data_IF_878499378266
#
_entry.id   IF_878499378266
#
_cell.length_a   1.000
_cell.length_b   1.000
_cell.length_c   1.000
_cell.angle_alpha   90.00
_cell.angle_beta   90.00
_cell.angle_gamma   90.00
#
_symmetry.space_group_name_H-M   'P 1'
#
loop_
_entity.id
_entity.type
_entity.pdbx_description
1 polymer ?
#
# COMPACT_ATOMS: atom_id res chain seq x y z
N UNK A 1 5.79 -3.10 -12.17
CA UNK A 1 6.68 -4.86 -11.97
C UNK A 1 7.95 -4.77 -12.78
N UNK A 2 8.16 -3.61 -14.14
CA UNK A 2 9.58 -4.03 -14.90
C UNK A 2 10.94 -3.61 -13.94
N UNK A 3 10.53 -2.75 -13.14
CA UNK A 3 12.10 -2.35 -12.59
C UNK A 3 11.91 -3.58 -11.21
N UNK A 4 11.41 -4.20 -10.74
CA UNK A 4 11.87 -5.56 -10.47
C UNK A 4 12.36 -6.71 -11.04
N UNK A 5 11.59 -6.82 -12.57
CA UNK A 5 11.65 -7.88 -13.34
C UNK A 5 13.01 -7.52 -14.17
N UNK A 6 13.93 -6.26 -13.72
CA UNK A 6 14.92 -6.44 -14.75
C UNK A 6 16.05 -6.99 -13.44
N UNK A 7 15.71 -7.67 -12.57
CA UNK A 7 17.37 -8.19 -11.45
C UNK A 7 16.97 -9.68 -12.05
N UNK A 8 17.84 -10.42 -11.67
CA UNK A 8 18.67 -11.53 -11.95
C UNK A 8 17.07 -12.31 -10.92
N UNK A 9 17.06 -12.93 -11.33
CA UNK A 9 16.44 -14.16 -10.06
C UNK A 9 16.81 -14.69 -8.95
N UNK A 10 18.03 -14.68 -8.74
CA UNK A 10 18.66 -14.82 -7.60
C UNK A 10 18.76 -13.29 -6.77
N UNK A 11 19.11 -12.65 -7.67
CA UNK A 11 18.59 -10.85 -6.83
C UNK A 11 17.21 -10.08 -6.52
N UNK A 12 16.01 -10.84 -7.01
CA UNK A 12 15.05 -10.75 -6.53
C UNK A 12 14.56 -11.33 -5.17
N UNK A 13 15.11 -12.61 -4.86
CA UNK A 13 14.88 -13.39 -4.16
C UNK A 13 16.05 -12.92 -2.90
N UNK A 14 17.26 -12.35 -3.19
CA UNK A 14 18.00 -11.77 -2.05
C UNK A 14 17.61 -11.09 -0.89
N UNK A 15 18.20 -11.04 0.39
CA UNK A 15 17.59 -9.95 1.63
C UNK A 15 18.77 -8.69 0.72
N UNK A 16 17.74 -7.73 1.80
CA UNK A 16 18.52 -6.77 1.34
C UNK A 16 19.21 -6.01 3.01
N UNK A 17 20.19 -5.53 3.12
CA UNK A 17 21.29 -4.79 4.15
C UNK A 17 20.23 -5.00 5.52
N UNK A 18 20.36 -5.23 6.24
CA UNK A 18 20.08 -5.30 7.29
C UNK A 18 20.05 -3.71 8.11
N UNK A 19 18.80 -3.74 8.42
CA UNK A 19 18.15 -2.02 9.05
C UNK A 19 17.10 -1.66 8.73
N UNK A 20 16.06 -2.62 8.01
CA UNK A 20 14.78 -2.17 8.10
C UNK A 20 13.89 -3.51 8.05
N UNK A 21 12.59 -2.97 8.37
CA UNK A 21 11.85 -4.01 8.84
C UNK A 21 11.88 -5.01 7.13
N UNK A 22 11.35 -4.74 6.26
CA UNK A 22 10.81 -4.82 5.21
C UNK A 22 12.16 -5.59 4.45
N UNK A 23 12.53 -6.58 4.17
CA UNK A 23 13.79 -7.36 4.80
C UNK A 23 14.41 -7.73 3.24
N UNK A 24 13.20 -8.12 2.22
CA UNK A 24 13.44 -8.22 0.47
C UNK A 24 12.08 -7.57 -0.19
N UNK A 25 12.68 -8.23 -1.33
CA UNK A 25 11.00 -7.44 -2.73
C UNK A 25 9.59 -8.01 -2.15
N UNK A 26 9.60 -9.53 -1.93
CA UNK A 26 8.19 -9.74 -1.32
C UNK A 26 7.91 -9.01 -0.34
N UNK A 27 8.49 -8.58 0.85
CA UNK A 27 8.21 -7.54 2.14
C UNK A 27 7.57 -6.86 1.88
N UNK A 28 8.17 -6.00 0.89
CA UNK A 28 7.33 -4.69 0.59
C UNK A 28 6.44 -4.80 -0.60
N UNK A 29 5.94 -5.34 -1.35
CA UNK A 29 4.80 -6.25 -2.06
C UNK A 29 3.99 -5.68 -1.54
N UNK A 30 4.13 -6.96 -0.77
CA UNK A 30 2.85 -7.03 0.64
C UNK A 30 2.55 -6.32 1.57
N UNK A 31 3.60 -5.47 1.55
CA UNK A 31 3.43 -3.89 2.43
C UNK A 31 2.88 -3.15 2.03
N UNK A 32 2.56 -2.64 0.33
CA UNK A 32 1.98 -2.47 -0.84
C UNK A 32 0.52 -2.93 -1.02
N UNK A 33 0.24 -4.19 -1.03
CA UNK A 33 -0.86 -5.07 -1.41
C UNK A 33 -1.51 -4.44 -0.33
N UNK A 34 -1.20 -4.71 1.49
CA UNK A 34 -2.46 -4.83 2.32
C UNK A 34 -2.44 -3.19 2.40
N UNK A 35 -1.81 -2.05 2.37
CA UNK A 35 -2.38 -0.99 2.34
C UNK A 35 -3.38 -0.73 1.21
N UNK A 36 -3.09 -0.91 -0.39
CA UNK A 36 -4.34 -1.13 -0.71
C UNK A 36 -5.86 -1.39 -0.55
N UNK A 37 -5.38 -2.72 0.27
CA UNK A 37 -6.48 -3.67 0.83
C UNK A 37 -7.34 -2.82 2.02
N UNK A 38 -6.38 -1.88 2.50
CA UNK A 38 -7.20 -1.24 3.51
C UNK A 38 -8.07 0.33 3.42
N UNK A 39 -7.04 0.72 2.21
CA UNK A 39 -7.55 1.97 1.47
C UNK A 39 -8.74 1.09 0.70
N UNK A 40 -8.95 0.46 0.30
CA UNK A 40 -10.31 -0.12 -0.29
C UNK A 40 -11.32 -0.73 0.53
N UNK A 41 -10.84 -1.15 1.70
CA UNK A 41 -11.83 -1.17 2.78
C UNK A 41 -12.44 -0.07 3.42
N UNK A 42 -11.82 1.30 3.97
CA UNK A 42 -12.05 2.58 4.39
C UNK A 42 -12.95 3.24 3.37
N UNK A 43 -12.67 3.05 1.70
CA UNK A 43 -13.30 3.54 1.00
C UNK A 43 -14.97 2.79 0.94
N UNK A 44 -14.20 1.32 0.91
CA UNK A 44 -16.40 0.87 1.03
C UNK A 44 -17.15 1.30 1.87
N UNK A 45 -16.28 1.12 3.01
CA UNK A 45 -17.45 1.85 4.29
C UNK A 45 -17.92 3.17 4.48
N UNK A 46 -16.85 3.80 4.09
CA UNK A 46 -16.80 5.46 4.01
C UNK A 46 -17.90 5.82 2.85
N UNK A 47 -17.86 5.25 1.67
CA UNK A 47 -18.95 5.68 0.92
C UNK A 47 -20.62 5.40 0.84
N UNK A 48 -20.83 4.36 1.79
CA UNK A 48 -21.56 3.77 2.23
C UNK A 48 -22.50 5.35 3.50
N UNK A 49 -21.58 6.31 3.55
CA UNK A 49 -21.98 7.15 4.80
C UNK A 49 -21.09 6.77 6.00
N UNK A 50 -20.71 5.58 6.57
CA UNK A 50 -20.67 5.20 7.14
C UNK A 50 -18.61 5.61 7.91
N UNK A 51 -18.56 5.41 9.26
CA UNK A 51 -17.33 5.78 9.48
C UNK A 51 -16.06 4.79 9.44
N UNK A 52 -15.17 4.61 8.88
CA UNK A 52 -14.11 3.32 8.62
C UNK A 52 -13.21 3.17 9.66
N UNK A 53 -12.87 2.27 10.39
CA UNK A 53 -11.56 2.34 11.49
C UNK A 53 -10.77 2.21 10.69
N UNK A 54 -9.63 3.63 10.47
CA UNK A 54 -8.40 4.06 10.66
C UNK A 54 -7.18 4.53 10.88
N UNK A 55 -6.11 3.21 10.74
CA UNK A 55 -6.04 2.94 9.91
C UNK A 55 -6.27 1.49 9.71
N UNK A 56 -6.56 0.79 11.22
CA UNK A 56 -7.22 -0.66 10.78
C UNK A 56 -7.44 -0.60 12.54
N UNK A 57 -8.47 -1.53 13.20
CA UNK A 57 -9.07 -1.81 14.25
C UNK A 57 -8.22 -2.20 15.30
N UNK A 58 -8.13 -1.10 16.25
CA UNK A 58 -7.19 -1.54 18.13
C UNK A 58 -5.67 -0.91 17.44
N UNK A 59 -5.42 -0.31 15.68
CA UNK A 59 -4.52 0.63 15.75
C UNK A 59 -4.51 2.32 15.22
N UNK A 60 -3.84 3.45 15.28
CA UNK A 60 -4.15 4.34 15.08
C UNK A 60 -2.96 5.24 14.36
N UNK A 61 -2.98 5.93 13.84
CA UNK A 61 -1.38 7.04 12.93
C UNK A 61 -0.53 7.12 13.30
N UNK A 62 -0.48 7.05 15.08
CA UNK A 62 0.71 6.62 15.86
C UNK A 62 1.75 5.30 16.15
N UNK A 63 0.60 4.75 15.99
CA UNK A 63 0.53 2.92 16.10
C UNK A 63 1.19 2.32 14.90
N UNK A 64 1.17 3.44 13.90
CA UNK A 64 1.40 2.55 12.67
C UNK A 64 2.60 1.52 12.84
N UNK A 65 3.90 2.17 13.04
CA UNK A 65 4.69 0.94 13.47
C UNK A 65 4.70 -0.49 13.69
N UNK A 66 3.87 -0.83 14.40
CA UNK A 66 3.01 -1.58 15.03
C UNK A 66 2.49 -2.58 13.89
N UNK A 67 1.86 -1.77 13.38
CA UNK A 67 0.87 -2.10 12.39
C UNK A 67 1.11 -2.71 11.37
N UNK A 68 2.51 -1.56 10.88
CA UNK A 68 3.12 -2.31 10.00
C UNK A 68 4.36 -3.90 10.05
N UNK A 69 4.29 -3.76 11.22
CA UNK A 69 5.43 -5.01 12.04
C UNK A 69 4.03 -6.38 11.73
N UNK A 70 2.82 -5.99 12.02
CA UNK A 70 2.15 -7.17 12.10
C UNK A 70 1.55 -7.13 10.91
N UNK A 71 1.50 -6.36 9.91
CA UNK A 71 1.29 -6.54 8.09
C UNK A 71 2.64 -7.70 7.99
N UNK A 72 3.96 -6.91 7.94
CA UNK A 72 5.21 -8.27 7.64
C UNK A 72 4.62 -9.65 8.17
N UNK A 73 4.53 -9.53 9.56
CA UNK A 73 4.39 -11.21 10.06
C UNK A 73 2.93 -11.51 9.37
N UNK A 74 2.23 -11.43 9.15
CA UNK A 74 1.49 -12.02 8.39
C UNK A 74 1.78 -12.23 6.99
N UNK A 75 2.54 -11.59 6.42
CA UNK A 75 2.53 -11.73 4.77
C UNK A 75 4.41 -12.84 4.58
N UNK A 76 5.14 -12.40 6.02
CA UNK A 76 6.43 -13.28 5.83
C UNK A 76 6.73 -14.47 5.37
N UNK A 77 5.75 -15.32 5.01
CA UNK A 77 5.76 -16.88 4.60
C UNK A 77 5.43 -16.74 2.86
N UNK A 78 5.06 -15.45 2.61
CA UNK A 78 4.05 -15.75 1.00
C UNK A 78 5.25 -15.97 0.16
N UNK A 79 4.54 -16.37 -0.85
CA UNK A 79 5.94 -16.55 -2.36
C UNK A 79 5.94 -15.18 -2.72
N UNK A 80 7.39 -14.96 -3.20
CA UNK A 80 7.37 -14.28 -4.28
C UNK A 80 6.55 -13.73 -5.59
N UNK A 81 6.18 -14.82 -6.11
CA UNK A 81 5.09 -15.10 -6.94
C UNK A 81 4.05 -14.25 -6.70
N UNK A 82 3.56 -15.33 -5.60
CA UNK A 82 2.21 -14.92 -4.56
C UNK A 82 2.03 -13.43 -4.39
N UNK A 83 3.10 -12.39 -3.96
CA UNK A 83 3.44 -11.37 -3.85
C UNK A 83 2.99 -10.37 -5.01
N UNK A 84 3.68 -10.93 -6.39
CA UNK A 84 3.66 -10.29 -7.69
C UNK A 84 2.46 -10.55 -7.75
N UNK A 85 1.63 -11.10 -7.67
CA UNK A 85 0.15 -11.79 -7.89
C UNK A 85 -0.65 -10.53 -7.11
N UNK A 86 -0.65 -10.69 -6.06
CA UNK A 86 -1.60 -9.89 -5.53
C UNK A 86 -1.43 -8.54 -5.19
N UNK A 87 -0.48 -8.00 -5.54
CA UNK A 87 0.17 -6.27 -5.76
C UNK A 87 -0.35 -5.94 -6.87
N UNK A 88 -0.42 -6.53 -8.08
CA UNK A 88 -0.96 -6.46 -9.15
C UNK A 88 -2.62 -6.76 -9.25
N UNK A 89 -3.05 -7.72 -8.23
CA UNK A 89 -4.42 -7.77 -8.17
C UNK A 89 -4.88 -6.46 -7.40
N UNK A 90 -4.43 -6.18 -6.64
CA UNK A 90 -4.32 -4.62 -5.75
C UNK A 90 -4.46 -3.44 -5.67
N UNK A 91 -3.90 -3.28 -6.87
CA UNK A 91 -3.12 -2.20 -8.01
C UNK A 91 -4.31 -1.94 -9.00
N UNK A 92 -4.97 -3.38 -9.49
CA UNK A 92 -5.79 -2.97 -10.35
C UNK A 92 -7.14 -2.66 -10.01
N UNK A 93 -7.21 -3.23 -8.88
CA UNK A 93 -8.75 -2.64 -8.34
C UNK A 93 -8.63 -1.08 -7.55
N UNK A 94 -7.61 -0.64 -6.81
CA UNK A 94 -7.62 0.68 -6.98
C UNK A 94 -7.38 1.78 -7.50
N UNK A 95 -6.49 1.43 -8.59
CA UNK A 95 -6.82 2.10 -10.31
C UNK A 95 -8.11 2.22 -10.57
N UNK A 96 -8.83 0.82 -11.01
CA UNK A 96 -10.17 1.40 -11.23
C UNK A 96 -11.25 2.13 -10.35
N UNK A 97 -10.56 2.13 -9.12
CA UNK A 97 -11.69 2.90 -7.96
C UNK A 97 -11.08 4.83 -8.57
N UNK A 98 -9.78 4.48 -8.01
CA UNK A 98 -9.47 6.22 -8.88
C UNK A 98 -10.19 6.45 -10.51
N UNK A 99 -10.07 6.01 -11.58
CA UNK A 99 -10.49 5.54 -13.03
C UNK A 99 -12.35 6.38 -12.93
N UNK A 100 -13.20 5.76 -11.90
CA UNK A 100 -14.19 6.29 -11.71
C UNK A 100 -14.95 7.15 -11.02
N UNK A 101 -13.81 8.48 -10.32
CA UNK A 101 -14.04 9.37 -10.19
C UNK A 101 -13.50 10.62 -10.73
N UNK A 102 -14.21 11.75 -10.71
CA UNK A 102 -13.57 13.11 -11.79
C UNK A 102 -12.88 13.81 -10.61
N UNK A 103 -11.80 14.66 -11.05
CA UNK A 103 -11.17 15.01 -10.68
C UNK A 103 -11.93 16.16 -9.15
N UNK A 104 -13.30 16.63 -9.60
CA UNK A 104 -13.46 16.93 -8.59
C UNK A 104 -13.74 16.44 -7.28
N UNK A 105 -14.41 15.05 -7.47
CA UNK A 105 -14.47 14.10 -6.54
C UNK A 105 -13.18 13.63 -5.60
N UNK A 106 -12.10 13.81 -6.67
CA UNK A 106 -10.90 13.42 -6.10
C UNK A 106 -10.39 13.86 -4.89
N UNK A 107 -10.41 16.07 -5.58
CA UNK A 107 -9.50 16.52 -4.90
C UNK A 107 -10.35 18.17 -4.54
N UNK A 108 -11.66 17.77 -4.11
CA UNK A 108 -12.23 18.68 -3.36
C UNK A 108 -12.24 18.02 -2.01
N UNK A 109 -11.60 18.91 -1.20
CA UNK A 109 -11.37 18.73 0.12
C UNK A 109 -12.94 18.77 0.90
N UNK A 110 -13.47 17.71 2.48
CA UNK A 110 -14.43 17.36 2.51
C UNK A 110 -15.64 17.34 1.93
N UNK A 111 -15.30 16.98 0.43
CA UNK A 111 -16.57 16.35 -0.20
C UNK A 111 -17.10 15.19 0.88
N UNK A 112 -16.25 14.26 1.69
CA UNK A 112 -16.71 12.73 2.29
C UNK A 112 -16.61 12.76 3.44
N UNK A 113 -17.59 12.80 3.98
CA UNK A 113 -17.76 13.20 5.81
C UNK A 113 -16.25 12.03 6.24
N UNK A 114 -16.29 10.67 5.74
CA UNK A 114 -15.15 9.85 5.99
C UNK A 114 -13.74 10.35 5.96
N UNK A 115 -13.49 10.89 4.69
CA UNK A 115 -11.84 11.66 4.45
C UNK A 115 -11.94 12.74 5.52
N UNK A 116 -12.52 13.39 6.26
CA UNK A 116 -12.74 14.19 7.77
C UNK A 116 -11.91 16.08 6.70
N UNK A 117 -10.80 16.32 6.99
CA UNK A 117 -10.95 17.61 6.60
C UNK A 117 -9.48 17.89 5.31
N UNK A 118 -9.56 16.57 4.34
CA UNK A 118 -8.85 16.29 3.56
C UNK A 118 -10.05 16.08 2.37
N UNK A 119 -9.43 15.54 0.87
CA UNK A 119 -9.86 14.92 -0.12
C UNK A 119 -9.87 13.21 -0.22
N UNK A 120 -10.46 12.86 -0.92
CA UNK A 120 -10.50 11.25 -1.03
C UNK A 120 -8.88 11.27 -2.05
N UNK A 121 -8.53 11.79 -3.18
CA UNK A 121 -7.19 12.22 -3.46
C UNK A 121 -5.93 11.66 -2.37
N UNK A 122 -6.24 12.57 -1.65
CA UNK A 122 -5.16 12.50 -0.39
C UNK A 122 -4.74 10.72 0.15
N UNK A 123 -5.42 10.46 0.52
CA UNK A 123 -5.51 9.08 0.78
C UNK A 123 -5.47 7.74 -0.15
N UNK A 124 -6.06 7.83 -1.46
CA UNK A 124 -5.44 7.60 -2.56
C UNK A 124 -3.83 7.73 -3.07
N UNK A 125 -2.92 8.84 -2.88
CA UNK A 125 -1.85 9.08 -3.16
C UNK A 125 -1.10 8.56 -2.17
N UNK A 126 -1.64 8.52 -0.63
CA UNK A 126 -0.81 7.83 0.29
C UNK A 126 -1.03 6.51 0.12
N UNK A 127 -2.06 6.01 -0.39
CA UNK A 127 -2.08 4.57 -0.80
C UNK A 127 -1.19 3.94 -1.53
N UNK A 128 -1.01 4.54 -2.63
CA UNK A 128 -0.28 4.24 -3.60
C UNK A 128 0.61 5.25 -4.62
N UNK A 129 0.77 6.31 -5.50
CA UNK A 129 1.70 7.37 -5.83
C UNK A 129 3.22 7.52 -4.76
N UNK A 130 2.60 7.94 -4.15
CA UNK A 130 3.83 8.16 -2.76
C UNK A 130 4.08 7.04 -2.04
N UNK A 131 3.33 5.43 -2.19
CA UNK A 131 3.73 4.31 -1.29
C UNK A 131 4.61 3.77 -2.60
N UNK A 132 3.88 3.90 -3.61
CA UNK A 132 4.93 3.16 -4.53
C UNK A 132 6.85 3.87 -4.79
N UNK A 133 6.65 5.65 -4.82
CA UNK A 133 7.86 6.20 -4.65
C UNK A 133 8.66 5.59 -3.29
N UNK A 134 8.14 5.45 -2.66
CA UNK A 134 8.93 5.20 -1.06
C UNK A 134 9.49 3.62 -1.49
N UNK A 135 8.27 2.80 -1.83
CA UNK A 135 8.95 1.53 -2.60
C UNK A 135 10.38 0.87 -3.31
N UNK A 136 10.32 1.73 -4.04
CA UNK A 136 11.07 2.03 -5.32
C UNK A 136 12.75 2.76 -4.67
N UNK A 137 12.49 3.88 -4.24
CA UNK A 137 13.69 4.14 -3.33
C UNK A 137 14.04 3.16 -2.21
N UNK A 138 13.36 2.62 -1.82
CA UNK A 138 13.63 1.52 -0.97
C UNK A 138 14.80 0.31 -1.39
N UNK A 139 13.99 -0.20 -2.22
CA UNK A 139 14.04 -1.44 -3.43
C UNK A 139 15.85 -0.99 -4.41
N UNK A 140 15.53 0.46 -4.76
CA UNK A 140 16.49 0.27 -5.43
C UNK A 140 17.84 1.14 -4.73
N UNK A 141 17.71 1.35 -3.45
CA UNK A 141 18.82 1.42 -2.43
C UNK A 141 18.95 0.28 -2.07
N UNK A 142 18.78 -0.32 -1.66
CA UNK A 142 19.21 -2.17 -1.22
C UNK A 142 19.58 -2.90 -2.34
N UNK A 143 19.33 -2.91 -3.49
CA UNK A 143 19.97 -3.17 -4.67
C UNK A 143 21.13 -2.54 -5.20
N UNK A 144 21.67 -1.53 -4.86
CA UNK A 144 22.88 -1.20 -5.27
C UNK A 144 24.22 -2.19 -4.74
#
# INVERSE_FOLDING_TARGET
MDFIGSFSEKDQFSEFPKGTMNRNIRDVLMHLHHWHLMMMEWYTIGMKGEKPEMPAKGYTWKTTPELNKWIWEKYKDTSLEDAKKDLKSSYKKVRRLIEKHSDEELFEKKRYKWTGTTSLGAYLVSATSSHYDWAYKLIKKAKK
#
